data_IF_476646217101
#
_entry.id   IF_476646217101
#
_cell.length_a   1.000
_cell.length_b   1.000
_cell.length_c   1.000
_cell.angle_alpha   90.00
_cell.angle_beta   90.00
_cell.angle_gamma   90.00
#
_symmetry.space_group_name_H-M   'P 1'
#
loop_
_entity.id
_entity.type
_entity.pdbx_description
1 polymer ?
#
# COMPACT_ATOMS: atom_id res chain seq x y z
N UNK A 1 -20.66 29.92 5.12
CA UNK A 1 -20.13 28.96 4.33
C UNK A 1 -18.69 28.61 5.25
N UNK A 2 -18.16 27.59 5.93
CA UNK A 2 -16.51 27.41 6.70
C UNK A 2 -15.67 27.59 5.31
N UNK A 3 -14.90 28.22 5.62
CA UNK A 3 -13.60 28.23 4.89
C UNK A 3 -12.00 27.38 5.63
N UNK A 4 -11.36 26.76 4.90
CA UNK A 4 -10.27 26.01 5.75
C UNK A 4 -9.33 26.70 4.79
N UNK A 5 -8.00 26.74 5.42
CA UNK A 5 -6.48 26.59 4.39
C UNK A 5 -6.19 25.56 4.79
N UNK A 6 -5.02 24.55 3.80
CA UNK A 6 -4.34 23.98 3.76
C UNK A 6 -4.25 23.18 5.41
N UNK A 7 -3.58 23.56 6.04
CA UNK A 7 -3.47 23.11 7.18
C UNK A 7 -4.44 22.97 8.14
N UNK A 8 -5.44 24.13 8.12
CA UNK A 8 -7.26 23.59 8.95
C UNK A 8 -8.01 22.87 8.18
N UNK A 9 -7.87 22.25 6.88
CA UNK A 9 -8.28 21.13 6.11
C UNK A 9 -7.56 20.20 6.71
N UNK A 10 -6.22 20.14 6.55
CA UNK A 10 -5.16 18.89 7.30
C UNK A 10 -5.77 18.31 8.66
N UNK A 11 -5.75 19.40 9.81
CA UNK A 11 -6.44 18.99 10.80
C UNK A 11 -7.56 18.29 11.21
N UNK A 12 -8.66 19.43 10.15
CA UNK A 12 -9.94 18.92 10.47
C UNK A 12 -10.24 17.22 9.78
N UNK A 13 -9.65 17.12 9.47
CA UNK A 13 -9.50 15.71 8.49
C UNK A 13 -8.33 14.62 9.12
N UNK A 14 -7.76 14.82 10.15
CA UNK A 14 -6.45 13.98 10.72
C UNK A 14 -5.77 13.86 10.01
N UNK A 15 -5.21 14.48 8.94
CA UNK A 15 -4.54 14.09 8.31
C UNK A 15 -3.28 15.09 8.20
N UNK A 16 -1.78 14.64 7.45
CA UNK A 16 -0.43 15.57 7.58
C UNK A 16 -0.84 16.21 6.08
N UNK A 17 -0.76 17.83 6.42
CA UNK A 17 -0.60 19.04 5.56
C UNK A 17 -0.22 18.32 3.77
N UNK A 18 1.16 17.47 4.09
CA UNK A 18 1.88 16.95 2.98
C UNK A 18 0.71 15.95 2.17
N UNK A 19 0.04 15.35 2.94
CA UNK A 19 -1.45 14.93 2.43
C UNK A 19 -2.06 15.15 1.38
N UNK A 20 -2.84 16.25 1.91
CA UNK A 20 -3.37 17.48 1.58
C UNK A 20 -2.75 17.85 0.35
N UNK A 21 -1.95 18.44 0.36
CA UNK A 21 -0.96 18.88 -1.06
C UNK A 21 -0.58 17.57 -1.96
N UNK A 22 -0.51 16.29 -1.30
CA UNK A 22 0.10 15.24 -2.43
C UNK A 22 -1.66 14.91 -3.28
N UNK A 23 -2.59 14.67 -2.46
CA UNK A 23 -3.99 14.93 -3.16
C UNK A 23 -4.06 15.95 -3.63
N UNK A 24 -4.09 17.10 -3.68
CA UNK A 24 -4.08 18.22 -4.53
C UNK A 24 -3.04 17.57 -5.79
N UNK A 25 -1.75 17.90 -6.05
CA UNK A 25 -0.62 17.59 -6.99
C UNK A 25 -1.72 16.44 -7.51
N UNK A 26 -2.66 15.51 -7.26
CA UNK A 26 -2.72 14.14 -7.79
C UNK A 26 -4.02 14.32 -8.50
N UNK A 27 -4.98 15.65 -8.42
CA UNK A 27 -6.25 16.18 -8.98
C UNK A 27 -7.25 15.53 -8.53
N UNK A 28 -6.90 14.45 -7.39
CA UNK A 28 -8.47 14.12 -6.40
C UNK A 28 -8.72 14.89 -5.41
N UNK A 29 -8.25 16.13 -4.83
CA UNK A 29 -8.61 17.20 -4.13
C UNK A 29 -8.01 18.82 -4.80
N UNK A 30 -9.18 18.98 -5.14
CA UNK A 30 -8.60 20.55 -5.65
C UNK A 30 -9.18 21.68 -4.85
N UNK A 31 -8.44 22.41 -4.53
CA UNK A 31 -8.83 23.68 -3.77
C UNK A 31 -9.95 24.38 -4.18
N UNK A 32 -11.19 24.71 -3.96
CA UNK A 32 -12.25 25.62 -4.07
C UNK A 32 -11.59 27.10 -4.76
N UNK A 33 -10.85 27.18 -4.16
CA UNK A 33 -10.43 29.12 -4.89
C UNK A 33 -8.66 29.00 -4.37
N UNK A 34 -8.28 29.75 -5.01
CA UNK A 34 -6.94 29.86 -5.09
C UNK A 34 -6.72 31.30 -5.35
N UNK A 35 -5.98 32.36 -4.42
CA UNK A 35 -5.71 33.41 -4.05
C UNK A 35 -4.93 34.04 -4.94
N UNK A 36 -4.92 35.64 -5.04
CA UNK A 36 -3.95 36.03 -5.87
C UNK A 36 -2.37 35.80 -5.74
N UNK A 37 -2.45 35.56 -3.56
CA UNK A 37 -1.02 35.03 -3.40
C UNK A 37 -1.05 33.78 -2.94
N UNK A 38 -1.70 32.91 -3.94
CA UNK A 38 -1.12 31.50 -4.39
C UNK A 38 -1.43 30.73 -3.09
N UNK A 39 -2.56 30.95 -1.97
CA UNK A 39 -2.90 30.64 -0.75
C UNK A 39 -4.05 29.97 -1.37
N UNK A 40 -4.48 28.59 -1.34
CA UNK A 40 -5.28 27.69 -0.98
C UNK A 40 -6.51 27.19 -0.42
N UNK A 41 -7.74 27.88 -0.51
CA UNK A 41 -8.53 27.97 0.38
C UNK A 41 -9.96 26.78 -0.51
N UNK A 42 -10.25 26.23 1.35
CA UNK A 42 -11.01 24.99 0.63
C UNK A 42 -12.23 25.23 1.81
N UNK A 43 -13.58 24.92 0.90
CA UNK A 43 -14.70 24.46 1.51
C UNK A 43 -15.02 22.85 2.42
N UNK A 44 -16.48 23.28 3.02
CA UNK A 44 -16.65 22.01 3.84
C UNK A 44 -16.84 20.76 2.98
N UNK A 45 -17.89 20.80 1.57
CA UNK A 45 -17.63 20.15 0.77
C UNK A 45 -16.12 19.21 0.12
N UNK A 46 -14.82 20.52 0.71
CA UNK A 46 -13.78 19.70 0.24
C UNK A 46 -13.46 18.58 1.34
N UNK A 47 -13.79 19.27 2.82
CA UNK A 47 -13.49 18.51 3.80
C UNK A 47 -14.01 17.07 3.42
N UNK A 48 -15.54 16.90 3.38
CA UNK A 48 -15.62 15.59 2.93
C UNK A 48 -15.79 14.78 2.16
N UNK A 49 -15.03 15.51 0.73
CA UNK A 49 -14.51 14.61 0.07
C UNK A 49 -13.34 14.46 0.32
N UNK A 50 -12.04 14.69 1.29
CA UNK A 50 -11.06 14.49 1.80
C UNK A 50 -11.28 13.28 2.39
N UNK A 51 -12.46 13.41 3.69
CA UNK A 51 -12.63 12.23 4.41
C UNK A 51 -12.89 10.84 3.84
N UNK A 52 -13.91 11.42 2.41
CA UNK A 52 -14.14 10.36 1.74
C UNK A 52 -12.53 9.52 1.10
N UNK A 53 -11.77 10.09 0.47
CA UNK A 53 -10.58 9.77 -0.12
C UNK A 53 -10.08 8.74 1.19
N UNK A 54 -9.74 9.59 2.30
CA UNK A 54 -9.11 8.93 3.25
C UNK A 54 -9.73 7.71 3.53
N UNK A 55 -11.32 7.65 3.80
CA UNK A 55 -11.91 6.12 3.60
C UNK A 55 -11.70 5.48 2.49
N UNK A 56 -11.64 5.54 1.31
CA UNK A 56 -11.22 4.59 0.43
C UNK A 56 -9.97 3.71 0.14
N UNK A 57 -8.91 4.88 1.23
CA UNK A 57 -7.36 4.83 1.15
C UNK A 57 -7.46 3.80 2.12
N UNK A 58 -7.89 3.57 3.56
CA UNK A 58 -7.40 2.82 4.35
C UNK A 58 -8.33 1.26 3.81
N UNK A 59 -9.19 1.11 2.77
CA UNK A 59 -9.49 0.27 1.98
C UNK A 59 -8.80 -0.28 0.85
N UNK A 60 -7.67 0.80 0.90
CA UNK A 60 -6.03 0.22 0.05
C UNK A 60 -6.92 0.62 -1.12
N UNK A 61 -7.75 1.18 -1.63
CA UNK A 61 -7.76 1.73 -3.29
C UNK A 61 -6.96 2.65 -3.50
N UNK A 62 -6.39 2.03 -4.85
CA UNK A 62 -5.21 3.15 -5.70
C UNK A 62 -5.98 4.37 -5.29
N UNK A 63 -4.71 6.00 -5.56
CA UNK A 63 -5.72 6.95 -6.10
C UNK A 63 -6.06 7.24 -7.65
N UNK A 64 -5.70 6.52 -8.25
CA UNK A 64 -6.45 6.19 -9.83
C UNK A 64 -7.90 5.58 -9.66
N UNK A 65 -8.24 4.58 -9.23
CA UNK A 65 -9.21 4.20 -8.31
C UNK A 65 -10.46 5.25 -8.09
N UNK A 66 -9.91 5.54 -6.86
CA UNK A 66 -10.47 6.50 -6.18
C UNK A 66 -10.86 8.16 -7.34
N UNK A 67 -10.21 8.31 -7.76
CA UNK A 67 -9.60 9.38 -8.68
C UNK A 67 -11.30 9.31 -9.94
N UNK A 68 -10.65 7.78 -10.68
CA UNK A 68 -12.01 7.41 -11.68
C UNK A 68 -13.25 7.58 -11.09
N UNK A 69 -13.64 6.90 -9.51
CA UNK A 69 -14.84 6.80 -8.99
C UNK A 69 -15.36 8.35 -8.75
N UNK A 70 -14.74 8.94 -8.22
CA UNK A 70 -15.10 10.47 -7.72
C UNK A 70 -15.96 10.93 -9.18
N UNK A 71 -14.86 10.81 -10.15
CA UNK A 71 -15.52 11.46 -11.42
C UNK A 71 -16.94 10.81 -12.37
N UNK A 72 -16.62 9.32 -12.33
CA UNK A 72 -18.39 9.03 -12.74
C UNK A 72 -19.40 9.35 -12.42
N UNK A 73 -20.52 9.03 -13.30
CA UNK A 73 -21.90 9.62 -13.39
C UNK A 73 -22.51 8.13 -12.36
N UNK A 74 -22.08 7.31 -12.48
CA UNK A 74 -22.49 5.65 -12.18
C UNK A 74 -21.71 5.22 -11.18
N UNK A 75 -21.62 6.45 -9.89
CA UNK A 75 -20.46 5.51 -9.07
C UNK A 75 -20.73 4.48 -8.19
N UNK A 76 -22.33 4.29 -7.85
CA UNK A 76 -22.61 3.30 -7.13
C UNK A 76 -21.97 1.87 -7.91
N UNK A 77 -22.75 1.77 -8.78
CA UNK A 77 -22.10 0.37 -9.77
C UNK A 77 -20.35 0.39 -9.77
N UNK A 78 -20.17 1.25 -10.12
CA UNK A 78 -18.24 1.27 -10.37
C UNK A 78 -17.95 1.22 -8.56
N UNK A 79 -18.44 1.72 -7.51
CA UNK A 79 -17.53 1.57 -6.24
C UNK A 79 -18.40 -0.09 -6.03
N UNK A 80 -19.18 -0.77 -6.73
CA UNK A 80 -19.86 -2.18 -6.30
C UNK A 80 -18.58 -3.10 -6.73
N UNK A 81 -18.59 -3.00 -7.85
CA UNK A 81 -17.37 -3.35 -8.57
C UNK A 81 -15.53 -2.88 -7.97
N UNK A 82 -15.70 -2.29 -7.91
CA UNK A 82 -14.57 -2.30 -7.26
C UNK A 82 -14.28 -2.78 -5.51
N UNK A 83 -15.05 -2.56 -4.91
CA UNK A 83 -15.41 -3.78 -3.24
C UNK A 83 -15.60 -4.99 -3.59
N UNK A 84 -15.68 -5.38 -4.55
CA UNK A 84 -15.72 -6.86 -5.14
C UNK A 84 -14.49 -6.89 -5.15
N UNK A 85 -13.46 -6.66 -6.14
CA UNK A 85 -12.30 -6.75 -6.10
C UNK A 85 -11.46 -6.98 -5.29
N UNK A 86 -11.38 -5.54 -4.52
CA UNK A 86 -11.21 -5.05 -3.15
C UNK A 86 -11.33 -6.46 -1.92
N UNK A 87 -12.11 -6.52 -1.72
CA UNK A 87 -12.84 -8.39 -0.80
C UNK A 87 -11.84 -8.94 -1.45
N UNK A 88 -12.01 -9.62 -2.30
CA UNK A 88 -11.25 -10.44 -3.21
C UNK A 88 -10.11 -10.46 -2.73
N UNK A 89 -9.27 -9.67 -3.19
CA UNK A 89 -7.69 -9.14 -2.78
C UNK A 89 -7.25 -9.42 -1.41
N UNK A 90 -7.99 -8.81 -0.71
CA UNK A 90 -7.53 -9.14 0.99
C UNK A 90 -7.84 -9.79 1.68
N UNK A 91 -9.34 -10.84 1.10
CA UNK A 91 -9.49 -12.40 1.87
C UNK A 91 -7.99 -12.80 0.83
N UNK A 92 -7.73 -12.84 -0.09
CA UNK A 92 -6.17 -13.42 -0.69
C UNK A 92 -5.06 -13.50 0.40
N UNK A 93 -5.13 -11.73 0.87
CA UNK A 93 -4.00 -11.89 1.34
C UNK A 93 -3.93 -11.99 2.89
N UNK A 94 -5.90 -11.95 3.67
CA UNK A 94 -5.90 -12.29 4.74
C UNK A 94 -5.15 -14.08 4.77
N UNK A 95 -5.27 -14.74 3.64
CA UNK A 95 -5.02 -16.66 4.10
C UNK A 95 -4.10 -16.87 3.81
N UNK A 96 -3.22 -15.51 2.90
CA UNK A 96 -1.60 -15.52 3.22
C UNK A 96 -0.71 -15.35 4.13
N UNK A 97 -1.53 -13.95 5.08
CA UNK A 97 -1.09 -13.96 6.53
C UNK A 97 -1.45 -15.02 7.25
N UNK A 98 -2.10 -15.53 7.35
CA UNK A 98 -2.61 -16.98 8.60
C UNK A 98 -1.73 -17.98 8.37
N UNK A 99 -1.73 -18.18 6.82
CA UNK A 99 -0.15 -18.92 6.75
C UNK A 99 1.06 -18.81 7.14
N UNK A 100 1.25 -17.51 6.93
CA UNK A 100 2.70 -17.33 7.33
C UNK A 100 2.88 -16.89 9.07
N UNK A 101 1.67 -16.96 9.49
CA UNK A 101 1.56 -16.81 11.18
C UNK A 101 1.66 -18.02 11.62
N UNK A 102 0.87 -18.98 10.85
CA UNK A 102 1.11 -20.56 11.50
C UNK A 102 2.76 -21.16 11.31
N UNK A 103 3.01 -20.51 10.09
CA UNK A 103 4.93 -21.23 9.99
C UNK A 103 5.93 -20.45 11.42
N UNK A 104 5.20 -19.28 11.51
CA UNK A 104 6.35 -18.32 12.42
C UNK A 104 5.94 -19.35 13.91
N UNK A 105 4.51 -19.15 14.48
CA UNK A 105 4.60 -19.92 15.60
C UNK A 105 4.87 -21.17 15.49
N UNK A 106 4.66 -21.82 14.52
CA UNK A 106 5.79 -23.87 14.23
C UNK A 106 6.85 -23.18 14.68
N UNK A 107 7.82 -22.41 13.86
CA UNK A 107 9.20 -21.71 14.62
C UNK A 107 9.23 -21.54 15.97
N UNK A 108 8.53 -20.75 16.58
CA UNK A 108 8.63 -20.28 17.38
C UNK A 108 8.46 -21.52 18.99
N UNK A 109 7.87 -22.36 18.61
CA UNK A 109 7.66 -23.77 19.47
C UNK A 109 8.58 -24.78 18.88
N UNK A 110 9.27 -24.81 17.52
CA UNK A 110 10.40 -25.41 17.94
C UNK A 110 11.81 -25.20 18.32
N UNK A 111 11.70 -23.79 18.21
CA UNK A 111 13.07 -23.12 18.97
C UNK A 111 12.86 -22.84 20.19
N UNK A 112 11.97 -22.65 21.06
CA UNK A 112 11.45 -22.81 22.40
C UNK A 112 11.90 -24.04 23.07
N UNK A 113 12.29 -25.51 22.22
CA UNK A 113 12.23 -26.64 22.82
C UNK A 113 13.99 -26.83 22.96
N UNK A 114 14.79 -25.76 22.05
CA UNK A 114 16.23 -26.24 21.61
C UNK A 114 16.98 -24.80 22.28
N UNK A 115 18.22 -25.27 23.05
CA UNK A 115 19.34 -24.43 23.99
C UNK A 115 19.82 -23.65 22.47
N UNK A 116 19.84 -23.90 21.32
CA UNK A 116 20.91 -23.50 20.28
C UNK A 116 20.29 -24.02 19.17
N UNK A 117 19.90 -23.19 18.02
CA UNK A 117 19.28 -23.52 16.73
C UNK A 117 20.53 -22.75 15.80
N UNK A 118 21.02 -23.97 15.07
CA UNK A 118 21.87 -24.39 14.05
C UNK A 118 21.31 -24.15 12.67
N UNK A 119 21.79 -23.55 11.82
CA UNK A 119 21.73 -23.18 10.23
C UNK A 119 21.01 -24.88 9.69
N UNK A 120 21.88 -25.69 10.11
CA UNK A 120 21.10 -27.23 10.00
C UNK A 120 19.91 -27.18 9.96
N UNK A 121 19.17 -27.06 11.15
CA UNK A 121 18.53 -26.91 12.09
C UNK A 121 17.31 -26.17 11.63
N UNK A 122 17.72 -24.90 11.09
CA UNK A 122 16.63 -23.61 10.50
C UNK A 122 16.68 -24.66 8.35
N UNK A 123 17.71 -25.21 8.09
CA UNK A 123 17.58 -25.61 6.89
C UNK A 123 16.11 -26.81 6.84
N UNK A 124 16.41 -27.88 7.75
CA UNK A 124 15.38 -28.97 7.79
C UNK A 124 13.94 -28.56 8.20
N UNK A 125 14.12 -27.32 8.82
CA UNK A 125 12.56 -26.58 8.92
C UNK A 125 11.78 -26.21 8.02
N UNK A 126 13.01 -25.55 7.16
CA UNK A 126 12.48 -25.07 6.00
C UNK A 126 11.52 -26.28 4.60
N UNK A 127 13.02 -27.44 4.86
CA UNK A 127 12.13 -28.69 3.65
C UNK A 127 11.10 -28.96 4.11
N UNK A 128 10.68 -29.15 5.72
CA UNK A 128 9.64 -29.94 6.03
C UNK A 128 8.37 -28.87 5.81
N UNK A 129 8.61 -27.56 5.16
CA UNK A 129 7.37 -26.68 5.11
C UNK A 129 7.73 -26.11 3.41
N UNK A 130 8.59 -26.79 2.64
CA UNK A 130 8.17 -26.75 1.44
C UNK A 130 7.62 -28.10 0.50
N UNK A 131 7.28 -28.99 1.59
CA UNK A 131 6.10 -29.94 0.75
C UNK A 131 4.37 -29.43 1.03
N UNK A 132 4.35 -28.07 1.29
CA UNK A 132 3.18 -27.55 1.01
C UNK A 132 3.52 -26.55 0.13
N UNK A 133 3.16 -27.15 -1.10
CA UNK A 133 3.07 -26.12 -2.57
C UNK A 133 3.16 -24.93 -3.24
N UNK A 134 3.37 -23.82 -1.74
CA UNK A 134 3.11 -22.53 -1.74
C UNK A 134 4.67 -21.42 -1.69
N UNK A 135 5.71 -22.22 -2.20
CA UNK A 135 6.99 -21.62 -1.96
C UNK A 135 7.50 -20.49 -3.35
N UNK A 136 7.08 -21.18 -4.66
CA UNK A 136 6.99 -20.96 -5.78
C UNK A 136 6.59 -19.53 -5.96
N UNK A 137 5.85 -19.11 -5.55
CA UNK A 137 4.66 -17.82 -5.98
C UNK A 137 5.85 -16.87 -4.91
N UNK A 138 6.91 -17.08 -4.00
CA UNK A 138 6.87 -16.15 -3.34
C UNK A 138 8.26 -16.02 -3.46
N UNK A 139 9.18 -16.70 -4.47
CA UNK A 139 10.60 -16.52 -4.77
C UNK A 139 10.71 -15.23 -6.00
N UNK A 140 9.70 -15.72 -6.83
CA UNK A 140 9.58 -14.63 -8.00
C UNK A 140 9.52 -12.93 -7.49
N UNK A 141 8.23 -12.59 -6.84
CA UNK A 141 8.41 -11.34 -5.82
C UNK A 141 9.49 -11.26 -5.36
N UNK A 142 10.31 -11.62 -4.66
CA UNK A 142 11.07 -10.96 -3.83
C UNK A 142 13.04 -11.03 -4.96
N UNK A 143 12.85 -11.70 -5.64
CA UNK A 143 13.75 -11.81 -6.76
C UNK A 143 13.49 -10.90 -8.03
N UNK A 144 12.33 -10.65 -8.27
CA UNK A 144 11.70 -9.57 -9.43
C UNK A 144 12.23 -8.55 -8.79
N UNK A 145 11.79 -8.06 -7.79
CA UNK A 145 12.01 -6.79 -7.53
C UNK A 145 13.36 -6.61 -7.05
N UNK A 146 14.54 -7.15 -6.79
CA UNK A 146 16.03 -7.24 -6.39
C UNK A 146 16.69 -7.25 -8.24
N UNK A 147 16.39 -7.56 -9.10
CA UNK A 147 17.05 -7.58 -10.04
C UNK A 147 16.98 -6.14 -11.30
N UNK A 148 15.73 -5.05 -10.82
CA UNK A 148 16.26 -3.94 -11.16
C UNK A 148 17.00 -3.40 -10.67
N UNK A 149 17.63 -3.30 -9.76
CA UNK A 149 18.55 -2.41 -9.02
C UNK A 149 20.20 -3.08 -8.93
N UNK A 150 20.50 -3.31 -10.07
CA UNK A 150 22.26 -3.62 -10.54
C UNK A 150 22.43 -2.54 -11.73
N UNK A 151 23.32 -1.48 -11.03
CA UNK A 151 24.06 -0.49 -12.04
C UNK A 151 25.28 -1.65 -12.51
N UNK A 152 24.98 -1.29 -14.08
CA UNK A 152 26.26 -2.33 -14.90
C UNK A 152 27.19 -1.52 -14.47
N UNK A 153 28.66 -2.38 -13.88
CA UNK A 153 29.86 -1.98 -14.08
C UNK A 153 30.10 -2.47 -15.80
N UNK A 154 30.35 -1.60 -16.28
CA UNK A 154 31.33 -2.02 -17.52
C UNK A 154 32.50 -2.41 -17.29
N UNK A 155 33.36 -3.28 -17.08
CA UNK A 155 34.49 -3.35 -16.98
C UNK A 155 35.38 -2.74 -18.96
N UNK A 156 35.83 -2.18 -17.98
CA UNK A 156 37.15 -1.67 -19.04
C UNK A 156 38.47 -2.84 -19.18
N UNK A 157 38.37 -3.63 -20.13
CA UNK A 157 39.31 -4.28 -20.24
C UNK A 157 40.73 -3.21 -20.77
N UNK A 158 41.83 -3.32 -20.42
CA UNK A 158 42.54 -2.72 -21.19
C UNK A 158 43.77 -3.56 -21.53
N UNK A 159 43.75 -3.53 -23.31
CA UNK A 159 45.12 -5.06 -23.44
C UNK A 159 45.75 -3.90 -24.14
N UNK A 160 47.31 -3.78 -23.78
CA UNK A 160 48.75 -3.21 -24.21
C UNK A 160 48.86 -1.68 -24.94
#
# INVERSE_FOLDING_TARGET
MSTFSTGELAKAAEVSVRTVQYYDQRGILTPSKVTEGGRRIYHESDLERLKVICFLRDLDFSINQIKNLLQEENREQVLELLLTDQIESLEKSSKEIEVKLKRARHLQKVTAKRNQLSLDDLSDISHLMENQKSWHHLQWRIYGSIVLISPSLSGKSTDC
#
